data_IF_081875040197
#
_entry.id   IF_081875040197
#
_cell.length_a   1.000
_cell.length_b   1.000
_cell.length_c   1.000
_cell.angle_alpha   90.00
_cell.angle_beta   90.00
_cell.angle_gamma   90.00
#
_symmetry.space_group_name_H-M   'P 1'
#
loop_
_entity.id
_entity.type
_entity.pdbx_description
1 polymer ?
#
# COMPACT_ATOMS: atom_id res chain seq x y z
N UNK A 1 8.52 6.36 13.70
CA UNK A 1 8.04 7.28 13.05
C UNK A 1 9.08 8.59 12.87
N UNK A 2 8.02 9.46 13.82
CA UNK A 2 9.23 10.58 14.32
C UNK A 2 10.98 10.53 14.46
N UNK A 3 11.40 9.67 14.82
CA UNK A 3 12.63 9.26 15.28
C UNK A 3 13.11 9.09 14.08
N UNK A 4 12.84 8.76 12.95
CA UNK A 4 13.97 8.37 11.78
C UNK A 4 13.51 9.41 10.45
N UNK A 5 12.78 10.61 11.25
CA UNK A 5 12.21 11.88 10.31
C UNK A 5 11.56 11.53 8.84
N UNK A 6 10.84 10.92 9.24
CA UNK A 6 9.54 9.95 7.86
C UNK A 6 8.87 10.62 7.75
N UNK A 7 7.81 11.47 8.83
CA UNK A 7 6.72 12.01 8.87
C UNK A 7 6.96 12.56 7.61
N UNK A 8 7.80 13.74 7.31
CA UNK A 8 7.06 14.39 6.30
C UNK A 8 7.21 13.93 5.08
N UNK A 9 7.82 12.47 4.59
CA UNK A 9 7.53 11.75 3.53
C UNK A 9 5.77 11.11 3.39
N UNK A 10 5.50 11.26 4.45
CA UNK A 10 3.95 10.36 4.83
C UNK A 10 3.19 11.38 4.11
N UNK A 11 3.13 12.59 4.27
CA UNK A 11 2.58 14.25 3.78
C UNK A 11 2.16 14.00 2.04
N UNK A 12 0.72 14.21 2.10
CA UNK A 12 0.38 14.03 0.79
C UNK A 12 0.76 15.50 -0.33
N UNK A 13 0.83 16.17 0.93
CA UNK A 13 1.42 17.74 0.89
C UNK A 13 2.18 18.58 2.03
N UNK A 14 3.30 19.39 1.35
CA UNK A 14 4.06 19.77 2.74
C UNK A 14 3.43 20.70 3.25
N UNK A 15 1.97 20.85 3.19
CA UNK A 15 1.34 21.97 4.55
C UNK A 15 0.19 21.00 5.46
N UNK A 16 0.47 20.25 5.12
CA UNK A 16 -0.12 18.98 6.67
C UNK A 16 0.50 19.19 7.84
N UNK A 17 -0.16 19.58 8.54
CA UNK A 17 0.63 19.34 10.09
C UNK A 17 0.80 18.03 10.55
N UNK A 18 2.27 17.69 11.29
CA UNK A 18 3.04 16.16 11.88
C UNK A 18 1.46 15.96 12.84
N UNK A 19 1.19 16.55 13.73
CA UNK A 19 -0.25 16.22 14.25
C UNK A 19 -1.42 15.14 13.32
N UNK A 20 -1.48 15.54 12.09
CA UNK A 20 -2.54 14.65 11.23
C UNK A 20 -1.72 13.54 10.88
N UNK A 21 -0.78 13.23 10.83
CA UNK A 21 0.08 12.29 10.29
C UNK A 21 -0.11 11.11 11.06
N UNK A 22 -1.63 10.25 11.25
CA UNK A 22 -1.87 9.20 12.16
C UNK A 22 -1.88 7.73 11.61
N UNK A 23 -1.76 6.85 12.10
CA UNK A 23 -2.02 5.56 11.36
C UNK A 23 -3.08 5.46 10.36
N UNK A 24 -4.56 6.37 10.86
CA UNK A 24 -5.96 6.66 10.38
C UNK A 24 -5.37 6.77 9.00
N UNK A 25 -4.72 8.20 8.87
CA UNK A 25 -4.25 9.07 7.71
C UNK A 25 -2.96 8.25 6.73
N UNK A 26 -2.43 7.48 7.48
CA UNK A 26 -1.53 6.77 5.82
C UNK A 26 -2.47 5.54 5.57
N UNK A 27 -3.44 4.87 6.21
CA UNK A 27 -4.42 4.33 5.89
C UNK A 27 -4.93 4.68 4.48
N UNK A 28 -5.19 5.97 4.68
CA UNK A 28 -6.04 6.65 3.61
C UNK A 28 -4.96 6.93 2.16
N UNK A 29 -3.98 7.78 2.73
CA UNK A 29 -3.13 8.40 1.64
C UNK A 29 -1.80 7.26 1.27
N UNK A 30 -1.37 6.50 1.88
CA UNK A 30 0.09 5.83 1.82
C UNK A 30 -0.03 4.54 1.76
N UNK A 31 -0.50 3.90 2.16
CA UNK A 31 -0.84 2.26 2.37
C UNK A 31 -1.91 1.94 1.30
N UNK A 32 -1.97 0.65 0.72
CA UNK A 32 -2.54 0.29 0.11
C UNK A 32 -3.71 -1.11 0.56
N UNK A 33 -4.47 -0.04 1.50
CA UNK A 33 -5.41 -0.59 2.21
C UNK A 33 -7.30 -0.50 1.67
N UNK A 34 -8.06 -1.18 1.84
CA UNK A 34 -9.26 -1.12 0.84
C UNK A 34 -9.86 -2.57 0.59
N UNK A 35 -10.38 -2.63 -0.59
CA UNK A 35 -11.44 -4.05 -1.09
C UNK A 35 -10.17 -4.33 -2.33
N UNK A 36 -10.38 -5.46 -2.95
CA UNK A 36 -9.08 -5.77 -3.90
C UNK A 36 -9.54 -4.27 -5.36
N UNK A 37 -10.93 -4.03 -5.50
CA UNK A 37 -11.03 -2.87 -6.24
C UNK A 37 -9.79 -1.69 -5.92
N UNK A 38 -10.43 -1.20 -4.64
CA UNK A 38 -9.55 -0.22 -4.35
C UNK A 38 -7.97 -0.54 -4.37
N UNK A 39 -7.34 -1.82 -4.18
CA UNK A 39 -5.68 -1.77 -3.87
C UNK A 39 -5.36 -2.37 -5.21
N UNK A 40 -6.09 -2.74 -6.21
CA UNK A 40 -5.63 -2.35 -7.68
C UNK A 40 -5.41 -1.00 -8.26
N UNK A 41 -6.87 -0.29 -7.82
CA UNK A 41 -6.66 1.07 -9.05
C UNK A 41 -5.33 1.66 -7.90
N UNK A 42 -5.11 1.52 -6.82
CA UNK A 42 -3.92 2.87 -5.83
C UNK A 42 -2.61 1.95 -6.52
N UNK A 43 -2.19 0.46 -6.58
CA UNK A 43 -1.35 -0.12 -7.26
C UNK A 43 -1.00 0.09 -8.74
N UNK A 44 -2.03 0.12 -9.53
CA UNK A 44 -1.68 0.74 -11.09
C UNK A 44 -1.68 2.11 -10.69
N UNK A 45 -2.17 3.26 -10.04
CA UNK A 45 -1.43 4.57 -9.95
C UNK A 45 -0.07 4.56 -9.91
N UNK A 46 0.23 3.84 -8.46
CA UNK A 46 1.89 3.75 -8.18
C UNK A 46 2.86 3.15 -9.53
N UNK A 47 2.08 1.92 -9.98
CA UNK A 47 2.75 1.24 -11.10
C UNK A 47 3.14 2.48 -12.38
N UNK A 48 1.84 3.45 -12.74
CA UNK A 48 2.28 3.89 -14.06
C UNK A 48 2.71 5.31 -13.81
N UNK A 49 3.09 5.79 -12.03
CA UNK A 49 3.88 6.82 -11.89
C UNK A 49 5.46 6.54 -11.63
N UNK A 50 5.86 5.22 -11.37
CA UNK A 50 7.45 5.40 -11.37
C UNK A 50 7.61 4.53 -12.45
N UNK A 51 6.70 4.69 -13.75
CA UNK A 51 7.11 3.70 -14.84
C UNK A 51 7.18 1.85 -14.87
N UNK A 52 6.42 1.59 -13.88
CA UNK A 52 6.05 0.24 -13.33
C UNK A 52 7.20 -0.33 -12.92
N UNK A 53 7.34 -1.79 -12.32
CA UNK A 53 8.20 -3.09 -11.38
C UNK A 53 7.94 -4.26 -12.25
N UNK A 54 8.77 -4.99 -11.83
CA UNK A 54 8.75 -6.52 -11.91
C UNK A 54 8.23 -7.19 -10.95
N UNK A 55 8.10 -6.75 -9.64
CA UNK A 55 7.87 -7.55 -8.30
C UNK A 55 7.33 -6.47 -7.09
N UNK A 56 6.19 -6.70 -6.52
CA UNK A 56 5.82 -6.27 -5.78
C UNK A 56 5.80 -6.95 -4.22
N UNK A 57 7.10 -6.09 -3.41
CA UNK A 57 7.32 -6.79 -2.12
C UNK A 57 6.45 -6.55 -1.23
N UNK A 58 5.41 -7.43 -0.26
CA UNK A 58 4.94 -7.07 0.46
C UNK A 58 5.58 -7.25 2.00
N UNK A 59 5.32 -6.18 2.34
CA UNK A 59 6.14 -5.72 3.83
C UNK A 59 5.01 -6.58 4.78
N UNK A 60 5.39 -7.05 5.16
CA UNK A 60 4.81 -7.80 6.78
C UNK A 60 5.04 -7.95 7.70
N UNK A 61 4.04 -7.76 8.78
CA UNK A 61 4.20 -7.68 10.48
C UNK A 61 3.96 -9.18 10.82
N UNK A 62 4.09 -9.41 12.27
CA UNK A 62 3.75 -10.46 13.20
C UNK A 62 2.09 -10.13 13.22
N UNK A 63 1.60 -11.15 12.39
CA UNK A 63 -0.09 -11.69 12.56
C UNK A 63 -0.08 -12.91 13.37
N UNK A 64 0.84 -13.39 14.20
CA UNK A 64 0.33 -14.54 15.06
C UNK A 64 -0.56 -14.58 15.90
N UNK A 65 -1.18 -13.19 16.23
CA UNK A 65 -2.37 -13.28 17.15
C UNK A 65 -3.60 -13.30 16.73
N UNK A 66 -3.61 -12.77 15.18
CA UNK A 66 -4.67 -13.07 14.44
C UNK A 66 -4.10 -13.78 12.76
N UNK A 67 -3.70 -14.49 12.66
CA UNK A 67 -3.42 -15.19 11.33
C UNK A 67 -4.62 -15.22 10.18
N UNK A 68 -5.71 -15.30 10.69
CA UNK A 68 -7.16 -15.69 9.72
C UNK A 68 -7.04 -13.94 8.92
N UNK A 69 -7.57 -13.21 9.74
CA UNK A 69 -7.69 -11.92 8.61
C UNK A 69 -6.38 -11.47 7.78
N UNK A 70 -5.38 -12.12 8.21
CA UNK A 70 -3.86 -11.78 7.19
C UNK A 70 -3.69 -12.41 6.12
N UNK A 71 -4.08 -13.73 6.33
CA UNK A 71 -4.20 -15.06 4.98
C UNK A 71 -5.90 -14.73 4.40
N UNK A 72 -6.50 -13.72 5.11
CA UNK A 72 -7.29 -13.86 3.87
C UNK A 72 -6.94 -12.78 2.66
N UNK A 73 -6.55 -11.37 3.36
CA UNK A 73 -6.14 -10.52 2.82
C UNK A 73 -5.01 -10.71 1.88
N UNK A 74 -4.05 -11.71 2.07
CA UNK A 74 -2.81 -12.48 1.06
C UNK A 74 -3.50 -13.08 -0.01
N UNK A 75 -4.92 -14.05 0.31
CA UNK A 75 -5.28 -14.91 -0.50
C UNK A 75 -6.16 -13.62 -1.59
N UNK A 76 -6.75 -12.84 -0.86
CA UNK A 76 -7.44 -11.56 -1.80
C UNK A 76 -6.29 -10.48 -2.94
N UNK A 77 -5.02 -10.60 -2.35
CA UNK A 77 -3.89 -9.94 -3.05
C UNK A 77 -3.61 -10.70 -3.83
N UNK A 78 -3.30 -11.87 -3.74
CA UNK A 78 -2.87 -12.96 -4.80
C UNK A 78 -3.90 -13.43 -6.02
N UNK A 79 -5.41 -13.26 -5.75
CA UNK A 79 -6.03 -14.58 -6.68
C UNK A 79 -7.02 -13.24 -7.09
N UNK A 80 -7.17 -12.00 -6.50
CA UNK A 80 -8.21 -10.76 -7.07
C UNK A 80 -7.44 -9.50 -7.45
N UNK A 81 -6.72 -9.01 -6.80
CA UNK A 81 -5.41 -7.63 -7.49
C UNK A 81 -4.29 -8.37 -8.37
N UNK A 82 -3.74 -9.13 -8.08
CA UNK A 82 -2.37 -9.47 -8.93
C UNK A 82 -2.40 -9.97 -10.21
N UNK A 83 -3.76 -10.73 -11.01
CA UNK A 83 -3.84 -11.15 -11.63
C UNK A 83 -3.90 -10.07 -12.97
N UNK A 84 -4.79 -8.87 -11.86
CA UNK A 84 -4.83 -8.11 -13.02
C UNK A 84 -3.57 -6.76 -13.66
N UNK A 85 -2.57 -7.52 -13.36
CA UNK A 85 -0.66 -6.67 -13.47
C UNK A 85 0.20 -7.70 -14.33
N UNK A 86 -0.54 -8.92 -14.65
CA UNK A 86 0.21 -10.33 -15.08
C UNK A 86 0.53 -10.23 -16.72
N UNK A 87 -0.24 -8.89 -17.24
CA UNK A 87 0.21 -8.23 -18.69
C UNK A 87 1.15 -6.79 -18.61
N UNK A 88 1.12 -6.34 -17.51
CA UNK A 88 2.07 -5.31 -17.66
C UNK A 88 3.28 -5.50 -18.21
N UNK A 89 4.33 -4.09 -18.68
CA UNK A 89 5.58 -4.40 -19.10
C UNK A 89 6.08 -3.14 -18.72
N UNK A 90 7.03 -2.62 -17.47
CA UNK A 90 7.46 -1.43 -17.22
C UNK A 90 7.69 -0.88 -18.60
N UNK A 91 7.74 0.49 -18.12
CA UNK A 91 8.19 1.31 -19.10
C UNK A 91 9.73 1.37 -19.25
#
# INVERSE_FOLDING_TARGET
LASFQFTEFLKHKPDVPDSDVTPEYCARHNWLVGSPDTVADKLHEIYEEVGGFGTLLLFCFDYSENPTAWRHSIELLAKEVMPRFKGLVPK
#
